data_IF_505769060515
#
_entry.id   IF_505769060515
#
_cell.length_a   1.000
_cell.length_b   1.000
_cell.length_c   1.000
_cell.angle_alpha   90.00
_cell.angle_beta   90.00
_cell.angle_gamma   90.00
#
_symmetry.space_group_name_H-M   'P 1'
#
loop_
_entity.id
_entity.type
_entity.pdbx_description
1 polymer ?
#
# COMPACT_ATOMS: atom_id res chain seq x y z
N UNK A 1 -28.14 -9.25 9.65
CA UNK A 1 -28.60 -8.81 8.84
C UNK A 1 -29.97 -8.24 9.08
N UNK A 2 -30.26 -6.55 9.50
CA UNK A 2 -30.96 -6.00 9.84
C UNK A 2 -31.71 -5.52 8.66
N UNK A 3 -32.95 -6.43 8.18
CA UNK A 3 -34.23 -6.13 7.26
C UNK A 3 -34.60 -4.63 7.55
N UNK A 4 -33.74 -3.78 6.19
CA UNK A 4 -34.36 -2.81 5.95
C UNK A 4 -33.83 -3.11 4.29
N UNK A 5 -35.24 -3.60 3.46
CA UNK A 5 -35.00 -3.84 2.84
C UNK A 5 -34.58 -3.57 1.39
N UNK A 6 -33.07 -3.37 1.31
CA UNK A 6 -31.58 -2.93 0.50
C UNK A 6 -30.43 -2.15 1.17
N UNK A 7 -30.53 -2.52 2.45
CA UNK A 7 -29.06 -1.62 2.95
C UNK A 7 -28.15 -2.80 3.48
N UNK A 8 -26.78 -3.00 2.93
CA UNK A 8 -25.71 -3.57 3.49
C UNK A 8 -24.63 -2.36 4.07
N UNK A 9 -24.52 -3.06 5.76
CA UNK A 9 -23.92 -2.39 6.32
C UNK A 9 -22.31 -2.95 6.59
N UNK A 10 -21.34 -2.23 6.62
CA UNK A 10 -20.09 -2.29 5.99
C UNK A 10 -19.49 -1.51 7.50
N UNK A 11 -19.20 -2.24 8.84
CA UNK A 11 -18.13 -1.65 9.43
C UNK A 11 -17.01 -2.35 9.72
N UNK A 12 -15.56 -1.46 9.83
CA UNK A 12 -13.90 -1.61 10.24
C UNK A 12 -13.52 -1.24 11.53
N UNK A 13 -13.18 -2.21 12.30
CA UNK A 13 -12.40 -2.16 13.59
C UNK A 13 -11.40 -2.74 14.11
N UNK A 14 -10.23 -1.85 14.19
CA UNK A 14 -9.42 -2.28 14.94
C UNK A 14 -9.26 -3.59 16.12
N UNK A 15 -10.55 -2.84 17.00
CA UNK A 15 -10.85 -3.49 18.53
C UNK A 15 -12.09 -4.51 18.24
N UNK A 16 -12.09 -5.40 18.11
CA UNK A 16 -13.29 -6.36 17.95
C UNK A 16 -14.53 -6.28 19.60
N UNK A 17 -13.68 -6.35 20.81
CA UNK A 17 -13.86 -6.70 21.83
C UNK A 17 -14.55 -5.35 22.25
N UNK A 18 -14.22 -3.87 21.87
CA UNK A 18 -15.17 -2.94 21.67
C UNK A 18 -16.41 -2.44 21.53
N UNK A 19 -16.46 -3.62 20.41
CA UNK A 19 -18.29 -3.57 20.09
C UNK A 19 -19.41 -4.20 21.07
N UNK A 20 -20.18 -3.33 21.16
CA UNK A 20 -21.57 -4.14 21.42
C UNK A 20 -21.56 -5.94 21.30
N UNK A 21 -21.66 -6.51 22.16
CA UNK A 21 -22.14 -8.00 21.49
C UNK A 21 -23.45 -7.89 21.41
N UNK A 22 -24.25 -7.13 21.19
CA UNK A 22 -25.87 -6.73 21.18
C UNK A 22 -26.13 -7.09 19.60
N UNK A 23 -24.58 -5.85 18.93
CA UNK A 23 -24.84 -5.65 17.49
C UNK A 23 -24.12 -6.90 16.76
N UNK A 24 -23.79 -7.78 17.19
CA UNK A 24 -22.90 -9.36 16.60
C UNK A 24 -24.08 -10.45 16.11
N UNK A 25 -25.01 -9.87 17.36
CA UNK A 25 -26.17 -11.06 16.97
C UNK A 25 -26.41 -11.17 15.75
N UNK A 26 -26.89 -12.48 15.58
CA UNK A 26 -27.78 -12.80 14.02
C UNK A 26 -28.72 -11.90 14.10
N UNK A 27 -29.11 -11.31 12.47
CA UNK A 27 -30.03 -10.30 12.14
C UNK A 27 -29.54 -9.17 12.07
N UNK A 28 -28.11 -8.43 13.11
CA UNK A 28 -27.32 -7.38 12.65
C UNK A 28 -25.87 -8.09 12.18
N UNK A 29 -24.99 -7.42 12.87
CA UNK A 29 -23.47 -7.23 12.36
C UNK A 29 -23.17 -8.77 12.35
N UNK A 30 -23.84 -9.78 11.61
CA UNK A 30 -23.18 -11.28 12.32
C UNK A 30 -21.97 -11.48 11.54
N UNK A 31 -21.73 -11.03 10.34
CA UNK A 31 -20.70 -11.53 9.70
C UNK A 31 -19.46 -10.96 9.81
N UNK A 32 -18.27 -11.48 10.81
CA UNK A 32 -17.61 -10.80 10.69
C UNK A 32 -15.93 -11.60 10.23
N UNK A 33 -15.30 -10.43 9.31
CA UNK A 33 -13.87 -11.31 8.95
C UNK A 33 -13.15 -10.68 9.21
N UNK A 34 -12.44 -11.18 9.64
CA UNK A 34 -11.01 -11.07 10.27
C UNK A 34 -10.24 -11.03 9.12
N UNK A 35 -9.00 -9.82 9.23
CA UNK A 35 -8.18 -9.53 8.11
C UNK A 35 -6.69 -9.58 8.78
N UNK A 36 -6.14 -10.67 8.03
CA UNK A 36 -4.33 -10.81 8.90
C UNK A 36 -3.91 -9.75 7.81
N UNK A 37 -2.49 -10.19 8.42
CA UNK A 37 -1.14 -9.83 7.60
C UNK A 37 -1.23 -10.45 6.28
N UNK A 38 -0.70 -9.54 5.35
CA UNK A 38 -0.67 -10.45 3.92
C UNK A 38 0.51 -11.26 3.96
N UNK A 39 -0.19 -12.91 3.28
CA UNK A 39 1.49 -13.18 2.91
C UNK A 39 2.10 -12.99 1.90
N UNK A 40 3.41 -13.63 1.30
CA UNK A 40 4.22 -13.10 0.03
C UNK A 40 3.72 -13.27 -1.37
N UNK A 41 2.34 -13.97 -1.82
CA UNK A 41 1.76 -13.27 -2.90
C UNK A 41 0.46 -12.15 -2.61
N UNK A 42 0.35 -12.36 -1.46
CA UNK A 42 -0.81 -11.02 -1.48
C UNK A 42 0.34 -9.96 -1.38
N UNK A 43 1.08 -9.98 -1.08
CA UNK A 43 2.28 -8.79 -0.88
C UNK A 43 2.81 -8.37 -2.40
N UNK A 44 3.07 -9.25 -2.68
CA UNK A 44 3.58 -9.54 -4.49
C UNK A 44 1.98 -8.22 -5.32
N UNK A 45 1.29 -9.07 -5.25
CA UNK A 45 -0.08 -8.43 -5.86
C UNK A 45 -0.32 -6.77 -5.27
N UNK A 46 0.00 -6.87 -4.23
CA UNK A 46 -0.05 -5.11 -3.79
C UNK A 46 0.69 -4.40 -4.14
N UNK A 47 2.25 -5.38 -4.04
CA UNK A 47 3.32 -4.26 -5.20
C UNK A 47 2.99 -4.17 -6.45
N UNK A 48 2.62 -5.18 -7.13
CA UNK A 48 2.02 -5.03 -8.44
C UNK A 48 1.09 -3.64 -8.77
N UNK A 49 0.09 -3.47 -7.85
CA UNK A 49 -0.80 -2.71 -8.05
C UNK A 49 -0.27 -0.88 -8.17
N UNK A 50 0.72 -0.79 -7.11
CA UNK A 50 1.21 -0.12 -6.63
C UNK A 50 2.45 0.25 -7.39
N UNK A 51 3.06 -0.35 -8.33
CA UNK A 51 4.10 -0.37 -9.40
C UNK A 51 3.73 0.31 -10.93
N UNK A 52 2.34 -0.54 -10.91
CA UNK A 52 1.90 -0.29 -12.38
C UNK A 52 1.92 0.71 -13.12
N UNK A 53 1.46 1.97 -12.43
CA UNK A 53 1.86 3.36 -12.42
C UNK A 53 3.04 3.58 -13.00
N UNK A 54 3.94 3.26 -11.91
CA UNK A 54 5.49 3.97 -12.64
C UNK A 54 5.82 2.92 -13.64
N UNK A 55 5.61 1.62 -13.56
CA UNK A 55 6.21 0.39 -15.28
C UNK A 55 5.41 1.13 -16.51
N UNK A 56 3.89 1.88 -16.16
CA UNK A 56 3.68 2.36 -17.73
C UNK A 56 3.66 3.50 -17.71
N UNK A 57 4.66 4.52 -17.13
CA UNK A 57 5.32 5.88 -17.22
C UNK A 57 6.96 5.82 -17.24
N UNK A 58 7.58 4.38 -17.48
CA UNK A 58 8.58 4.07 -17.35
C UNK A 58 9.35 4.70 -16.93
N UNK A 59 8.86 4.64 -14.96
CA UNK A 59 9.48 5.55 -13.81
C UNK A 59 10.06 4.57 -12.90
N UNK A 60 9.96 3.34 -13.69
CA UNK A 60 10.86 2.11 -12.81
C UNK A 60 11.36 1.15 -13.73
N UNK A 61 12.82 1.32 -13.49
CA UNK A 61 14.28 0.55 -14.27
C UNK A 61 13.89 -1.10 -13.72
N UNK A 62 14.58 -1.20 -15.33
CA UNK A 62 13.99 -2.94 -15.65
C UNK A 62 15.31 -3.69 -14.38
N UNK A 63 16.22 -3.21 -13.65
CA UNK A 63 17.12 -3.36 -12.84
C UNK A 63 16.34 -3.63 -11.55
N UNK A 64 15.19 -3.55 -11.04
CA UNK A 64 14.35 -3.42 -9.76
C UNK A 64 13.96 -4.70 -9.80
N UNK A 65 14.70 -5.76 -8.68
CA UNK A 65 13.83 -7.04 -8.15
C UNK A 65 12.93 -6.78 -7.05
N UNK A 66 11.76 -6.58 -7.62
CA UNK A 66 10.71 -6.45 -7.03
C UNK A 66 10.44 -8.08 -6.00
N UNK A 67 10.70 -8.84 -6.36
CA UNK A 67 10.79 -10.35 -5.85
C UNK A 67 11.49 -10.32 -4.58
N UNK A 68 13.05 -9.75 -4.75
CA UNK A 68 14.22 -9.66 -3.80
C UNK A 68 13.05 -8.47 -2.63
N UNK A 69 12.68 -7.65 -3.20
CA UNK A 69 11.76 -6.80 -2.18
C UNK A 69 10.80 -7.55 -1.19
N UNK A 70 10.17 -8.42 -1.58
CA UNK A 70 8.64 -9.02 -1.11
C UNK A 70 9.20 -9.90 -0.27
N UNK A 71 10.69 -10.66 -0.42
CA UNK A 71 11.20 -11.54 0.66
C UNK A 71 11.63 -10.81 1.93
N UNK A 72 11.75 -9.14 1.59
CA UNK A 72 12.21 -8.39 2.75
C UNK A 72 11.35 -7.83 3.73
N UNK A 73 9.85 -7.79 3.43
CA UNK A 73 9.11 -6.92 3.55
C UNK A 73 7.57 -7.98 4.16
N UNK A 74 8.30 -8.98 5.10
CA UNK A 74 7.51 -9.98 5.86
C UNK A 74 7.00 -9.28 7.07
N UNK A 75 5.74 -9.82 7.47
CA UNK A 75 5.09 -9.10 8.47
C UNK A 75 4.52 -7.86 8.04
N UNK A 76 4.61 -7.20 7.36
CA UNK A 76 4.47 -5.93 7.03
C UNK A 76 2.63 -5.68 6.22
N UNK A 77 2.30 -4.86 6.56
CA UNK A 77 0.69 -4.55 5.93
C UNK A 77 0.93 -4.11 4.78
N UNK A 78 -0.32 -3.63 4.40
CA UNK A 78 -0.71 -3.14 2.86
C UNK A 78 -0.15 -2.00 2.85
N UNK A 79 -0.84 -0.96 3.68
CA UNK A 79 0.48 0.54 4.53
C UNK A 79 1.38 0.70 4.22
N UNK A 80 2.32 -0.18 4.75
CA UNK A 80 3.57 -0.16 4.59
C UNK A 80 4.00 -0.37 3.23
N UNK A 81 3.65 -1.29 2.53
CA UNK A 81 4.01 -1.44 1.29
C UNK A 81 3.89 -0.58 0.36
N UNK A 82 2.63 0.14 0.33
CA UNK A 82 2.47 1.19 -0.52
C UNK A 82 3.42 2.15 0.06
N UNK A 83 3.95 2.92 1.50
CA UNK A 83 4.51 3.61 2.15
C UNK A 83 6.27 3.81 1.33
N UNK A 84 6.61 2.11 0.69
CA UNK A 84 7.66 2.02 0.79
C UNK A 84 7.66 2.57 -0.93
N UNK A 85 7.02 2.22 -1.41
CA UNK A 85 6.94 2.56 -2.82
C UNK A 85 7.37 3.93 -2.94
N UNK A 86 6.07 4.93 -2.61
CA UNK A 86 6.11 6.45 -1.99
C UNK A 86 7.50 6.84 -2.00
N UNK A 87 7.49 6.01 -0.86
CA UNK A 87 9.25 6.64 -0.41
C UNK A 87 10.38 7.20 -1.21
N UNK A 88 10.51 5.52 -1.97
CA UNK A 88 11.43 5.42 -3.26
C UNK A 88 11.56 6.45 -3.90
N UNK A 89 9.59 6.32 -4.80
CA UNK A 89 9.44 7.59 -5.93
C UNK A 89 10.13 9.12 -5.40
N UNK A 90 9.58 9.59 -4.12
CA UNK A 90 10.19 10.75 -3.66
C UNK A 90 11.74 10.71 -3.34
N UNK A 91 12.30 9.81 -2.88
CA UNK A 91 14.16 10.00 -3.04
C UNK A 91 14.16 9.96 -4.66
N UNK A 92 14.05 8.80 -5.13
CA UNK A 92 14.13 9.34 -6.76
C UNK A 92 14.18 10.55 -7.78
N UNK A 93 13.23 11.16 -6.87
CA UNK A 93 12.51 12.80 -7.69
C UNK A 93 14.10 14.00 -6.88
N UNK A 94 14.22 13.29 -5.79
CA UNK A 94 14.72 14.31 -5.03
C UNK A 94 16.56 13.94 -5.59
N UNK A 95 16.83 12.94 -5.59
CA UNK A 95 17.95 12.53 -6.40
C UNK A 95 18.13 13.21 -8.19
N UNK A 96 16.92 13.29 -8.59
CA UNK A 96 16.76 13.90 -9.93
C UNK A 96 17.11 15.71 -9.81
N UNK A 97 16.33 16.06 -9.00
CA UNK A 97 16.82 17.81 -8.70
C UNK A 97 17.82 17.79 -8.44
N UNK A 98 18.75 17.18 -7.33
CA UNK A 98 20.02 17.47 -6.59
C UNK A 98 21.23 17.23 -7.89
N UNK A 99 20.92 16.63 -8.71
CA UNK A 99 21.33 16.11 -9.71
C UNK A 99 21.67 17.39 -10.84
N UNK A 100 20.42 17.98 -11.35
CA UNK A 100 20.03 19.19 -12.32
C UNK A 100 20.58 20.10 -11.85
N UNK A 101 20.62 20.13 -10.47
CA UNK A 101 20.76 21.50 -10.04
C UNK A 101 22.28 21.77 -10.09
N UNK A 102 23.10 20.24 -9.79
CA UNK A 102 24.76 20.49 -9.96
C UNK A 102 25.10 20.90 -11.51
N UNK A 103 24.52 20.77 -12.23
CA UNK A 103 24.57 20.80 -14.07
C UNK A 103 24.63 22.29 -14.40
N UNK A 104 23.80 23.15 -13.56
CA UNK A 104 23.31 24.79 -13.89
C UNK A 104 24.63 25.23 -13.24
N UNK A 105 25.42 25.27 -12.31
CA UNK A 105 26.44 25.48 -11.74
C UNK A 105 27.90 25.60 -12.71
N UNK A 106 28.15 24.05 -12.99
CA UNK A 106 28.77 23.88 -14.01
C UNK A 106 29.15 24.66 -15.48
N UNK A 107 28.33 25.15 -15.99
CA UNK A 107 28.52 25.92 -17.39
C UNK A 107 28.46 27.48 -16.95
N UNK A 108 28.70 28.12 -15.91
CA UNK A 108 28.82 29.44 -16.08
C UNK A 108 30.40 29.34 -15.52
N UNK A 109 31.21 28.65 -15.27
CA UNK A 109 32.40 28.37 -14.83
C UNK A 109 33.36 28.18 -16.24
N UNK A 110 33.20 28.19 -17.20
CA UNK A 110 34.04 27.61 -18.11
C UNK A 110 34.41 28.92 -19.56
#
# INVERSE_FOLDING_TARGET
MIYLDNILLIGTTNILEAIDPALLRPGRMEIVIKIELPDAAARSAIFDIHTKALIRNAALNEDVDINHIIRRTEGMTGAHVEQIVRLAVHAAMQRDILARDKFDITEEEA
#
